data_IF_291972209504
#
_entry.id   IF_291972209504
#
_cell.length_a   1.000
_cell.length_b   1.000
_cell.length_c   1.000
_cell.angle_alpha   90.00
_cell.angle_beta   90.00
_cell.angle_gamma   90.00
#
_symmetry.space_group_name_H-M   'P 1'
#
loop_
_entity.id
_entity.type
_entity.pdbx_description
1 polymer ?
#
# COMPACT_ATOMS: atom_id res chain seq x y z
N UNK A 1 8.35 -2.82 -76.35
CA UNK A 1 8.53 -1.53 -75.24
C UNK A 1 6.92 -1.48 -74.60
N UNK A 2 6.72 -1.33 -73.11
CA UNK A 2 5.99 -1.38 -72.08
C UNK A 2 5.72 0.42 -72.30
N UNK A 3 4.87 1.11 -71.66
CA UNK A 3 4.37 1.10 -70.30
C UNK A 3 2.99 1.21 -70.36
N UNK A 4 2.19 0.71 -69.11
CA UNK A 4 2.17 1.31 -67.91
C UNK A 4 0.59 1.87 -68.06
N UNK A 5 -0.02 1.36 -66.66
CA UNK A 5 0.40 1.57 -64.85
C UNK A 5 -0.90 2.23 -64.71
N UNK A 6 -1.79 1.97 -63.73
CA UNK A 6 -2.99 2.80 -63.14
C UNK A 6 -3.53 1.68 -61.75
N UNK A 7 -3.34 0.91 -61.34
CA UNK A 7 -3.94 -0.16 -60.26
C UNK A 7 -3.80 0.90 -58.84
N UNK A 8 -4.87 1.99 -58.61
CA UNK A 8 -5.00 2.05 -57.13
C UNK A 8 -5.02 1.07 -56.07
N UNK A 9 -3.55 1.18 -55.37
CA UNK A 9 -3.19 0.36 -54.23
C UNK A 9 -4.28 1.15 -53.10
N UNK A 10 -5.14 -0.09 -52.84
CA UNK A 10 -6.19 0.02 -51.63
C UNK A 10 -4.74 0.44 -50.42
N UNK A 11 -5.17 1.06 -49.75
CA UNK A 11 -4.19 1.37 -48.46
C UNK A 11 -4.71 0.20 -47.40
N UNK A 12 -4.15 -0.32 -46.80
CA UNK A 12 -4.66 -1.38 -45.77
C UNK A 12 -5.16 -0.28 -44.79
N UNK A 13 -6.76 -0.47 -44.48
CA UNK A 13 -6.90 -0.01 -43.74
C UNK A 13 -6.39 0.01 -42.33
N UNK A 14 -5.95 0.20 -41.32
CA UNK A 14 -4.73 0.44 -40.62
C UNK A 14 -6.79 0.29 -39.31
N UNK A 15 -7.20 -0.50 -38.59
CA UNK A 15 -8.25 -0.72 -38.22
C UNK A 15 -7.25 -0.06 -36.90
N UNK A 16 -8.42 1.14 -36.31
CA UNK A 16 -7.71 1.47 -34.89
C UNK A 16 -7.41 -0.13 -34.06
N UNK A 17 -5.91 -0.19 -33.75
CA UNK A 17 -5.58 -0.94 -32.70
C UNK A 17 -6.02 -0.74 -31.48
N UNK A 18 -7.76 -0.90 -30.97
CA UNK A 18 -8.20 -1.12 -29.98
C UNK A 18 -7.56 -2.39 -29.25
N UNK A 19 -7.12 -2.79 -28.15
CA UNK A 19 -6.79 -3.72 -27.39
C UNK A 19 -8.31 -4.52 -27.34
N UNK A 20 -8.89 -5.67 -27.93
CA UNK A 20 -9.99 -6.25 -28.33
C UNK A 20 -10.75 -6.73 -26.93
N UNK A 21 -9.65 -6.58 -26.14
CA UNK A 21 -9.48 -7.32 -24.33
C UNK A 21 -8.82 -6.46 -23.44
N UNK A 22 -9.51 -5.71 -22.59
CA UNK A 22 -8.20 -4.89 -21.86
C UNK A 22 -7.73 -5.67 -20.26
N UNK A 23 -7.04 -5.14 -19.76
CA UNK A 23 -6.45 -6.48 -18.83
C UNK A 23 -7.51 -6.71 -17.26
N UNK A 24 -8.63 -6.18 -17.12
CA UNK A 24 -9.13 -6.28 -16.43
C UNK A 24 -9.95 -7.24 -16.74
N UNK A 25 -10.23 -7.40 -18.20
CA UNK A 25 -11.04 -8.65 -18.88
C UNK A 25 -10.40 -9.62 -18.85
N UNK A 26 -8.86 -9.40 -19.40
CA UNK A 26 -7.40 -10.61 -18.76
C UNK A 26 -7.73 -11.30 -18.27
N UNK A 27 -7.74 -10.72 -16.73
CA UNK A 27 -7.59 -11.15 -15.04
C UNK A 27 -8.98 -12.19 -15.42
N UNK A 28 -10.48 -11.55 -15.43
CA UNK A 28 -11.36 -12.39 -15.49
C UNK A 28 -11.97 -13.68 -16.15
N UNK A 29 -11.06 -13.44 -17.76
CA UNK A 29 -11.83 -14.41 -18.38
C UNK A 29 -10.68 -15.61 -18.42
N UNK A 30 -8.95 -15.01 -17.94
CA UNK A 30 -8.44 -16.05 -18.28
C UNK A 30 -7.34 -16.18 -16.98
N UNK A 31 -6.95 -14.96 -16.53
CA UNK A 31 -5.88 -15.33 -15.50
C UNK A 31 -6.47 -16.36 -14.21
N UNK A 32 -7.70 -15.60 -13.46
CA UNK A 32 -8.04 -16.33 -12.56
C UNK A 32 -8.89 -17.60 -12.63
N UNK A 33 -9.57 -17.83 -13.93
CA UNK A 33 -9.90 -19.31 -14.08
C UNK A 33 -8.63 -19.95 -13.75
N UNK A 34 -7.69 -20.06 -14.40
CA UNK A 34 -6.78 -20.60 -14.38
C UNK A 34 -5.62 -20.93 -13.09
N UNK A 35 -5.69 -19.79 -12.45
CA UNK A 35 -5.69 -19.75 -11.11
C UNK A 35 -6.64 -20.84 -10.16
N UNK A 36 -7.66 -19.86 -10.74
CA UNK A 36 -8.70 -21.55 -9.27
C UNK A 36 -9.28 -22.16 -10.02
N UNK A 37 -9.00 -22.97 -11.00
CA UNK A 37 -9.40 -24.23 -11.69
C UNK A 37 -7.52 -25.24 -11.04
N UNK A 38 -6.44 -24.67 -11.01
CA UNK A 38 -5.62 -25.24 -10.90
C UNK A 38 -5.05 -25.82 -12.12
N UNK A 39 -5.69 -25.31 -13.11
CA UNK A 39 -5.51 -25.98 -14.77
C UNK A 39 -3.79 -25.63 -15.69
N UNK A 40 -2.62 -25.07 -14.42
CA UNK A 40 -1.97 -24.62 -14.98
C UNK A 40 -1.02 -24.74 -13.64
N UNK A 41 0.24 -25.30 -14.17
CA UNK A 41 1.56 -25.38 -13.57
C UNK A 41 1.62 -23.63 -12.86
N UNK A 42 2.05 -23.43 -11.35
CA UNK A 42 2.38 -22.60 -10.73
C UNK A 42 3.27 -21.68 -11.52
N UNK A 43 4.39 -22.37 -11.51
CA UNK A 43 5.90 -21.71 -12.31
C UNK A 43 5.42 -21.15 -13.89
N UNK A 44 4.76 -22.12 -14.42
CA UNK A 44 4.25 -21.12 -15.72
C UNK A 44 3.76 -20.19 -15.56
N UNK A 45 2.45 -20.54 -15.11
CA UNK A 45 1.37 -19.25 -14.51
C UNK A 45 2.35 -18.04 -13.89
N UNK A 46 3.31 -18.18 -13.41
CA UNK A 46 3.52 -16.89 -13.13
C UNK A 46 4.42 -16.25 -13.87
N UNK A 47 5.05 -17.46 -15.29
CA UNK A 47 6.12 -16.70 -16.21
C UNK A 47 5.11 -15.87 -17.14
N UNK A 48 4.13 -16.84 -17.41
CA UNK A 48 2.76 -15.92 -18.12
C UNK A 48 2.62 -14.45 -17.74
N UNK A 49 1.98 -14.01 -16.02
CA UNK A 49 1.70 -13.01 -15.73
C UNK A 49 2.79 -12.05 -15.83
N UNK A 50 4.36 -12.49 -15.20
CA UNK A 50 5.54 -11.95 -15.32
C UNK A 50 5.80 -11.57 -16.51
N UNK A 51 5.57 -11.63 -17.74
CA UNK A 51 5.46 -11.91 -19.31
C UNK A 51 4.24 -10.72 -19.66
N UNK A 52 3.07 -10.69 -19.28
CA UNK A 52 2.04 -9.90 -19.44
C UNK A 52 1.73 -8.82 -18.47
N UNK A 53 2.53 -8.80 -17.47
CA UNK A 53 3.16 -7.23 -17.08
C UNK A 53 3.87 -6.45 -17.65
N UNK A 54 5.23 -7.05 -18.36
CA UNK A 54 6.21 -6.69 -18.99
C UNK A 54 5.58 -5.97 -20.60
N UNK A 55 5.08 -6.35 -20.49
CA UNK A 55 4.04 -6.29 -21.82
C UNK A 55 3.44 -4.58 -21.97
N UNK A 56 2.39 -5.10 -20.61
CA UNK A 56 1.49 -3.72 -20.23
C UNK A 56 2.34 -2.87 -19.84
N UNK A 57 3.54 -2.50 -19.45
CA UNK A 57 4.46 -1.83 -19.42
C UNK A 57 5.28 -1.30 -20.58
N UNK A 58 5.44 -2.04 -21.68
CA UNK A 58 5.51 -1.94 -22.57
C UNK A 58 4.88 -0.83 -23.61
N UNK A 59 3.61 -1.47 -23.21
CA UNK A 59 2.21 -0.57 -23.68
C UNK A 59 2.12 0.83 -22.86
N UNK A 60 2.66 0.42 -22.04
CA UNK A 60 2.28 2.04 -21.05
C UNK A 60 0.43 1.20 -20.89
N UNK A 61 0.13 0.62 -20.50
CA UNK A 61 -1.14 0.00 -20.36
C UNK A 61 -0.98 0.29 -18.68
N UNK A 62 -1.79 0.61 -18.40
CA UNK A 62 -2.17 0.32 -16.72
C UNK A 62 -2.83 -1.32 -16.29
N UNK A 63 -1.65 -1.75 -14.93
CA UNK A 63 -2.33 -3.35 -14.67
C UNK A 63 -3.33 -2.78 -13.46
N UNK A 64 -4.17 -3.54 -13.53
CA UNK A 64 -5.56 -4.03 -12.50
C UNK A 64 -4.43 -3.87 -11.03
N UNK A 65 -5.00 -3.67 -10.38
CA UNK A 65 -4.18 -4.30 -8.69
C UNK A 65 -4.38 -5.82 -8.57
N UNK A 66 -5.48 -6.27 -9.48
CA UNK A 66 -5.51 -7.90 -9.01
C UNK A 66 -4.54 -8.89 -9.44
N UNK A 67 -4.01 -8.19 -10.76
CA UNK A 67 -2.80 -8.69 -11.53
C UNK A 67 -1.52 -8.75 -10.35
N UNK A 68 -1.28 -7.15 -9.85
CA UNK A 68 -0.32 -7.61 -9.06
C UNK A 68 -0.52 -8.63 -7.82
N UNK A 69 -1.40 -8.73 -7.28
CA UNK A 69 -1.86 -9.34 -5.79
C UNK A 69 -1.82 -10.94 -6.31
N UNK A 70 -2.56 -11.54 -8.01
CA UNK A 70 -1.84 -12.73 -8.34
C UNK A 70 -0.66 -13.22 -8.66
N UNK A 71 0.33 -11.65 -9.11
CA UNK A 71 1.94 -11.68 -8.95
C UNK A 71 2.55 -12.10 -7.67
N UNK A 72 2.48 -11.44 -6.89
CA UNK A 72 2.52 -11.71 -5.30
C UNK A 72 1.91 -13.15 -4.47
N UNK A 73 0.53 -13.66 -5.06
CA UNK A 73 0.46 -15.00 -4.76
C UNK A 73 1.03 -15.70 -4.95
N UNK A 74 1.58 -15.37 -6.65
CA UNK A 74 2.29 -16.89 -7.34
C UNK A 74 3.88 -16.72 -6.77
N UNK A 75 4.99 -15.41 -6.37
CA UNK A 75 5.81 -15.57 -5.82
C UNK A 75 6.14 -15.70 -4.55
N UNK A 76 5.07 -15.68 -3.91
CA UNK A 76 5.01 -16.25 -2.48
C UNK A 76 4.98 -17.69 -2.78
N UNK A 77 3.96 -18.23 -3.07
CA UNK A 77 3.90 -19.37 -3.60
C UNK A 77 5.04 -20.78 -4.16
N UNK A 78 5.80 -20.03 -5.22
CA UNK A 78 7.19 -20.38 -5.14
C UNK A 78 8.56 -19.78 -4.65
N UNK A 79 8.13 -18.98 -3.45
CA UNK A 79 9.46 -18.72 -2.67
C UNK A 79 10.33 -17.94 -3.69
N UNK A 80 9.56 -17.13 -4.34
CA UNK A 80 10.47 -16.41 -5.44
C UNK A 80 10.46 -14.77 -5.00
N UNK A 81 10.25 -14.28 -3.70
CA UNK A 81 9.88 -12.92 -3.37
C UNK A 81 10.99 -12.29 -3.13
N UNK A 82 12.37 -12.68 -3.67
CA UNK A 82 13.75 -12.36 -4.27
C UNK A 82 13.86 -11.58 -5.12
N UNK A 83 12.59 -11.62 -6.16
CA UNK A 83 12.45 -10.97 -7.64
C UNK A 83 11.34 -9.61 -7.13
N UNK A 84 11.03 -9.44 -6.14
CA UNK A 84 9.94 -8.19 -5.73
C UNK A 84 10.56 -7.11 -6.05
N UNK A 85 11.78 -6.54 -5.83
CA UNK A 85 12.41 -5.59 -6.29
C UNK A 85 12.03 -5.10 -7.81
N UNK A 86 12.24 -6.10 -8.63
CA UNK A 86 11.99 -5.80 -9.77
C UNK A 86 10.82 -6.06 -10.70
N UNK A 87 10.08 -5.61 -9.57
CA UNK A 87 8.11 -5.32 -9.91
C UNK A 87 7.68 -4.37 -9.32
N UNK A 88 8.52 -3.60 -8.45
CA UNK A 88 8.30 -2.34 -7.90
C UNK A 88 7.89 -1.33 -8.39
N UNK A 89 7.77 -0.70 -9.56
CA UNK A 89 7.11 -0.05 -10.86
C UNK A 89 5.61 -0.59 -10.98
N UNK A 90 5.38 -1.74 -11.19
CA UNK A 90 3.86 -2.28 -11.48
C UNK A 90 3.29 -2.32 -10.45
N UNK A 91 3.73 -2.80 -9.47
CA UNK A 91 3.28 -2.61 -8.17
C UNK A 91 2.45 -1.56 -7.09
N UNK A 92 3.39 -0.63 -8.42
CA UNK A 92 2.70 0.62 -7.43
C UNK A 92 2.15 1.27 -8.48
N UNK A 93 1.43 0.85 -9.51
CA UNK A 93 0.68 1.88 -10.70
C UNK A 93 -0.62 0.93 -10.89
N UNK A 94 -1.65 1.01 -10.45
CA UNK A 94 -2.35 2.15 -9.83
C UNK A 94 -1.73 1.69 -8.51
N UNK A 95 -1.55 3.23 -7.68
CA UNK A 95 -1.57 2.82 -6.45
C UNK A 95 -2.33 2.39 -5.45
N UNK A 96 -2.21 0.82 -4.75
CA UNK A 96 -3.67 0.02 -3.94
C UNK A 96 -3.10 0.16 -2.58
N UNK A 97 -3.98 0.25 -1.58
CA UNK A 97 -3.90 -0.12 0.00
C UNK A 97 -3.57 -1.69 -0.09
N UNK A 98 -4.71 -2.77 -0.57
CA UNK A 98 -4.15 -3.58 -0.60
C UNK A 98 -2.97 -4.31 -0.99
N UNK A 99 -2.99 -4.02 -2.05
CA UNK A 99 -1.59 -4.58 -2.62
C UNK A 99 -0.43 -3.91 -1.80
N UNK A 100 -0.47 -2.88 -1.23
CA UNK A 100 0.77 -2.51 -0.46
C UNK A 100 0.86 -3.36 1.02
N UNK A 101 -0.14 -3.88 1.45
CA UNK A 101 -0.19 -4.34 2.48
C UNK A 101 -0.12 -6.06 2.43
N UNK A 102 -0.50 -6.46 0.93
CA UNK A 102 0.20 -7.49 1.25
C UNK A 102 1.50 -7.61 0.79
N UNK A 103 1.99 -6.66 0.13
CA UNK A 103 3.60 -6.42 0.30
C UNK A 103 4.40 -6.24 1.58
N UNK A 104 3.80 -5.94 2.50
CA UNK A 104 4.34 -5.96 3.74
C UNK A 104 4.05 -7.18 4.54
N UNK A 105 3.09 -8.09 4.29
CA UNK A 105 3.23 -9.59 5.24
C UNK A 105 3.59 -10.15 3.89
N UNK A 106 4.26 -10.54 3.03
CA UNK A 106 4.71 -11.19 2.45
C UNK A 106 6.21 -11.02 2.57
N UNK A 107 6.79 -9.53 2.44
CA UNK A 107 7.96 -9.44 3.14
C UNK A 107 9.04 -9.38 4.67
N UNK A 108 7.43 -10.15 5.15
CA UNK A 108 8.22 -10.25 6.63
C UNK A 108 9.66 -11.47 6.58
N UNK A 109 10.81 -10.68 7.07
CA UNK A 109 12.16 -11.65 7.27
C UNK A 109 12.82 -11.09 6.29
N UNK A 110 12.29 -10.44 5.05
CA UNK A 110 13.20 -10.09 3.72
C UNK A 110 13.51 -9.00 3.59
N UNK A 111 14.53 -8.28 3.91
CA UNK A 111 14.69 -7.14 4.01
C UNK A 111 14.61 -6.23 2.76
N UNK A 112 15.01 -6.93 1.63
CA UNK A 112 14.87 -6.21 0.60
C UNK A 112 13.70 -6.07 -0.14
N UNK A 113 12.46 -6.54 0.31
CA UNK A 113 11.42 -6.80 0.07
C UNK A 113 10.33 -5.74 0.48
N UNK A 114 10.96 -6.02 1.88
CA UNK A 114 10.03 -4.61 3.09
C UNK A 114 10.52 -3.51 2.68
N UNK A 115 11.81 -3.14 1.65
CA UNK A 115 12.23 -1.74 1.63
C UNK A 115 11.28 -1.42 0.05
N UNK A 116 10.67 -2.52 -1.06
CA UNK A 116 9.51 -2.00 -1.41
C UNK A 116 8.32 -1.86 -0.75
N UNK A 117 8.07 -2.58 0.02
CA UNK A 117 6.71 -2.45 0.91
C UNK A 117 7.09 -0.98 1.45
N UNK A 118 7.52 -0.46 1.90
CA UNK A 118 8.19 0.83 2.50
C UNK A 118 7.94 2.23 1.39
N UNK A 119 8.41 2.02 0.31
CA UNK A 119 8.39 2.91 -0.63
C UNK A 119 6.78 2.95 -1.16
N UNK A 120 6.34 1.72 -1.17
CA UNK A 120 4.66 2.02 -1.44
C UNK A 120 3.85 2.45 -0.70
N UNK A 121 3.85 1.84 0.45
CA UNK A 121 3.23 2.71 1.40
C UNK A 121 3.64 4.34 1.62
N UNK A 122 4.90 4.50 1.03
CA UNK A 122 5.26 6.22 1.48
C UNK A 122 4.63 7.11 0.27
N UNK A 123 3.85 6.54 -0.29
CA UNK A 123 3.12 6.81 -1.82
C UNK A 123 1.32 7.16 -1.23
N UNK A 124 1.38 8.10 -1.85
CA UNK A 124 -0.32 8.50 -1.84
C UNK A 124 -1.51 7.11 -2.82
N UNK A 125 -2.22 7.06 -2.23
CA UNK A 125 -2.94 7.72 -0.86
C UNK A 125 -2.48 6.68 0.36
N UNK A 126 -1.78 6.27 0.22
CA UNK A 126 -1.36 5.29 1.35
C UNK A 126 -0.42 5.81 2.76
N UNK A 127 -0.88 6.80 2.88
CA UNK A 127 0.04 7.94 4.04
C UNK A 127 -0.81 7.19 5.32
N UNK A 128 -2.02 7.40 5.24
CA UNK A 128 -2.62 6.36 6.45
C UNK A 128 -2.76 5.12 7.16
N UNK A 129 -2.21 4.37 6.09
CA UNK A 129 -1.58 2.88 6.12
C UNK A 129 -0.71 3.31 6.57
N UNK A 130 0.57 3.49 6.48
CA UNK A 130 2.02 3.74 6.90
C UNK A 130 1.85 4.25 8.48
N UNK A 131 1.12 5.42 8.02
CA UNK A 131 0.87 5.71 10.03
C UNK A 131 0.59 4.40 10.78
N UNK A 132 -0.47 3.84 10.48
CA UNK A 132 -0.76 2.93 11.64
C UNK A 132 0.04 1.73 11.69
N UNK A 133 0.74 1.22 10.32
CA UNK A 133 1.67 0.24 10.30
C UNK A 133 2.85 0.81 11.47
N UNK A 134 3.24 2.05 11.52
CA UNK A 134 4.23 2.52 12.50
C UNK A 134 3.76 2.65 14.36
N UNK A 135 2.35 2.83 13.85
CA UNK A 135 1.78 2.77 15.71
C UNK A 135 1.86 1.21 16.13
N UNK A 136 1.59 0.61 15.56
CA UNK A 136 1.76 -1.08 15.52
C UNK A 136 2.80 -1.39 15.95
N UNK A 137 3.99 -0.87 15.27
CA UNK A 137 5.59 -1.25 15.68
C UNK A 137 5.49 -0.82 16.66
N UNK A 138 5.15 0.15 17.34
CA UNK A 138 5.10 0.82 18.60
C UNK A 138 5.47 2.16 18.90
N UNK A 139 6.12 2.56 17.70
CA UNK A 139 6.87 3.47 16.71
C UNK A 139 6.23 4.66 16.86
N UNK A 140 5.67 5.23 17.82
CA UNK A 140 4.60 6.64 17.88
C UNK A 140 5.09 7.74 17.50
N UNK A 141 6.37 8.00 18.09
CA UNK A 141 7.07 9.49 17.61
C UNK A 141 7.48 9.52 15.97
N UNK A 142 8.22 8.63 15.39
CA UNK A 142 7.87 8.30 13.94
C UNK A 142 6.81 8.64 13.31
N UNK A 143 5.48 7.96 13.90
CA UNK A 143 4.17 8.05 13.10
C UNK A 143 4.15 9.79 13.21
N UNK A 144 3.99 10.49 14.24
CA UNK A 144 3.76 11.93 14.78
C UNK A 144 4.66 12.46 13.61
N UNK A 145 6.33 12.51 13.50
CA UNK A 145 7.02 13.65 12.45
C UNK A 145 6.49 13.02 11.11
N UNK A 146 6.25 11.77 10.70
CA UNK A 146 5.41 11.44 9.47
C UNK A 146 4.03 12.20 9.26
N UNK A 147 3.19 11.76 10.10
CA UNK A 147 2.31 13.14 9.92
C UNK A 147 2.53 14.38 9.70
N UNK A 148 2.76 14.71 10.50
CA UNK A 148 3.63 16.11 10.02
C UNK A 148 4.30 16.51 9.02
N UNK A 149 5.25 16.15 8.80
CA UNK A 149 5.99 15.59 7.26
C UNK A 149 5.25 15.84 6.02
N UNK A 150 4.52 14.81 5.73
CA UNK A 150 3.15 14.49 5.18
C UNK A 150 1.67 14.80 4.71
N UNK A 151 1.53 16.06 5.81
CA UNK A 151 0.36 16.57 6.46
C UNK A 151 -0.81 15.98 6.12
N UNK A 152 -0.85 14.60 6.66
CA UNK A 152 -1.51 13.11 7.34
C UNK A 152 -3.08 13.61 7.97
N UNK A 153 -4.60 13.62 7.07
CA UNK A 153 -5.59 14.76 8.38
C UNK A 153 -6.07 13.12 8.32
N UNK A 154 -6.47 12.33 7.56
CA UNK A 154 -6.85 11.19 7.75
C UNK A 154 -7.38 10.40 8.81
N UNK A 155 -5.99 10.37 9.86
CA UNK A 155 -5.80 9.43 10.99
C UNK A 155 -5.97 10.73 12.47
N UNK A 156 -6.84 9.75 13.07
CA UNK A 156 -8.02 10.98 14.31
C UNK A 156 -6.65 10.70 14.96
N UNK A 157 -6.49 11.98 16.01
CA UNK A 157 -5.38 12.64 17.11
C UNK A 157 -5.47 11.20 18.57
N UNK A 158 -6.87 10.86 18.27
CA UNK A 158 -7.29 9.94 19.32
C UNK A 158 -6.45 8.69 19.24
N UNK A 159 -6.14 8.28 18.43
CA UNK A 159 -5.16 7.09 18.13
C UNK A 159 -3.70 7.07 18.44
N UNK A 160 -3.41 8.57 18.46
CA UNK A 160 -1.82 8.68 18.97
C UNK A 160 -1.86 8.63 20.24
N UNK A 161 -3.11 9.41 21.38
CA UNK A 161 -3.23 9.29 22.54
C UNK A 161 -3.66 8.78 23.44
N UNK A 162 -4.41 7.69 22.85
CA UNK A 162 -4.28 5.87 23.04
C UNK A 162 -3.21 5.05 23.48
N UNK A 163 -2.68 4.95 22.12
CA UNK A 163 -0.96 4.26 22.17
C UNK A 163 -0.20 5.08 23.10
N UNK A 164 -0.21 6.34 23.22
CA UNK A 164 0.77 6.99 24.09
C UNK A 164 0.38 6.82 25.41
N UNK A 165 -0.78 6.40 25.87
CA UNK A 165 -1.61 6.08 27.20
C UNK A 165 -0.73 4.23 27.51
N UNK A 166 -0.34 3.68 26.69
CA UNK A 166 -0.34 1.90 26.39
C UNK A 166 1.33 2.18 26.39
N UNK A 167 2.16 3.06 26.56
CA UNK A 167 3.27 3.22 26.61
C UNK A 167 3.66 4.10 27.89
N UNK A 168 2.47 3.53 28.91
CA UNK A 168 2.58 4.46 29.79
C UNK A 168 3.54 5.47 30.55
N UNK A 169 4.35 5.91 29.83
CA UNK A 169 5.35 7.08 29.81
C UNK A 169 4.65 8.62 29.67
N UNK A 170 4.93 9.25 30.56
CA UNK A 170 4.63 10.88 31.00
C UNK A 170 5.21 11.80 30.05
N UNK A 171 6.20 11.62 29.89
CA UNK A 171 6.86 12.11 28.76
C UNK A 171 6.35 12.05 27.47
N UNK A 172 6.24 10.97 26.96
CA UNK A 172 5.80 10.50 25.25
C UNK A 172 4.19 10.91 25.60
N UNK A 173 3.57 10.59 26.64
CA UNK A 173 1.97 11.36 26.12
C UNK A 173 1.94 12.85 26.46
N UNK A 174 2.91 14.17 27.24
CA UNK A 174 3.23 14.85 26.99
C UNK A 174 3.44 15.96 25.94
N UNK A 175 4.16 14.60 25.01
CA UNK A 175 4.60 15.31 23.66
C UNK A 175 3.50 15.02 22.56
N UNK A 176 3.04 13.82 22.59
CA UNK A 176 1.36 13.56 21.69
C UNK A 176 0.27 14.66 21.85
N UNK A 177 0.43 15.29 23.28
CA UNK A 177 -0.45 15.90 23.77
C UNK A 177 -0.65 17.50 23.26
N UNK A 178 0.57 17.64 23.62
CA UNK A 178 0.75 18.98 22.85
C UNK A 178 0.90 18.88 21.39
N UNK A 179 1.85 18.05 20.71
CA UNK A 179 1.44 17.46 19.33
C UNK A 179 -0.19 17.66 18.66
N UNK A 180 -1.07 16.91 19.54
CA UNK A 180 -2.42 17.38 19.19
C UNK A 180 -2.58 18.59 19.51
N UNK A 181 -2.41 19.19 20.24
CA UNK A 181 -3.14 20.78 20.89
C UNK A 181 -2.56 21.68 19.87
N UNK A 182 -1.35 21.36 18.84
CA UNK A 182 -0.61 22.10 18.16
C UNK A 182 -1.06 22.32 16.87
N UNK A 183 -0.88 20.95 16.65
CA UNK A 183 -1.49 20.58 14.94
C UNK A 183 -2.91 20.33 14.52
N UNK A 184 -3.79 19.65 15.40
CA UNK A 184 -5.07 19.23 15.12
C UNK A 184 -5.87 20.39 15.56
N UNK A 185 -6.53 21.16 14.22
CA UNK A 185 -7.67 22.27 14.38
C UNK A 185 -8.80 21.60 15.70
N UNK A 186 -9.43 22.68 16.72
CA UNK A 186 -10.24 22.50 17.11
C UNK A 186 -9.91 21.05 18.13
N UNK A 187 -8.52 21.08 18.32
CA UNK A 187 -8.36 19.80 19.70
C UNK A 187 -9.07 19.97 20.62
N UNK A 188 -9.39 21.16 21.44
CA UNK A 188 -9.87 21.59 22.32
C UNK A 188 -11.36 21.75 22.63
N UNK A 189 -11.73 21.35 21.32
CA UNK A 189 -13.17 21.60 21.66
C UNK A 189 -14.02 19.95 21.05
N UNK A 190 -13.34 19.18 20.87
CA UNK A 190 -13.40 17.74 21.00
C UNK A 190 -14.12 17.01 21.81
N UNK A 191 -15.15 16.05 21.94
CA UNK A 191 -16.09 15.66 23.35
C UNK A 191 -15.20 15.07 24.19
N UNK A 192 -13.94 14.52 23.85
CA UNK A 192 -12.94 13.76 24.88
C UNK A 192 -11.85 14.28 25.61
N UNK A 193 -11.92 15.88 24.97
CA UNK A 193 -10.78 16.36 25.46
C UNK A 193 -10.59 16.62 26.69
N UNK A 194 -11.44 16.46 27.45
CA UNK A 194 -11.51 17.05 28.93
C UNK A 194 -11.24 15.23 29.24
N UNK A 195 -10.87 14.35 29.13
CA UNK A 195 -10.33 13.35 29.73
C UNK A 195 -8.96 13.61 29.20
N UNK A 196 -8.84 13.38 28.18
CA UNK A 196 -7.20 13.65 27.81
C UNK A 196 -6.27 14.54 28.74
N UNK A 197 -6.37 15.80 28.79
CA UNK A 197 -6.03 16.88 29.95
C UNK A 197 -6.04 16.43 31.04
N UNK A 198 -6.86 15.58 31.67
CA UNK A 198 -7.56 15.20 32.38
C UNK A 198 -5.75 14.07 33.14
N UNK A 199 -5.89 13.26 32.05
CA UNK A 199 -4.72 12.04 31.77
C UNK A 199 -3.71 12.63 32.01
N UNK A 200 -3.21 13.57 31.51
CA UNK A 200 -2.19 14.48 31.47
C UNK A 200 -1.45 14.98 32.86
N UNK A 201 -2.51 15.25 33.45
CA UNK A 201 -2.51 16.13 35.08
C UNK A 201 -2.20 14.92 35.60
N UNK A 202 -2.57 13.49 35.81
CA UNK A 202 -2.65 12.35 36.15
C UNK A 202 -0.82 11.96 36.14
N UNK A 203 -0.29 11.91 35.25
CA UNK A 203 0.91 11.71 34.58
C UNK A 203 2.27 12.71 35.26
N UNK A 204 1.39 13.82 35.29
CA UNK A 204 1.72 14.93 36.01
C UNK A 204 2.33 14.50 37.44
N UNK A 205 1.30 14.29 38.34
CA UNK A 205 1.44 14.11 39.39
C UNK A 205 1.35 13.02 39.86
N UNK A 206 1.93 11.78 39.00
CA UNK A 206 2.19 10.16 39.17
C UNK A 206 0.74 9.02 39.73
N UNK A 207 -0.44 9.88 39.45
CA UNK A 207 -1.75 8.95 39.74
C UNK A 207 -1.80 8.16 38.77
N UNK A 208 -1.30 7.57 37.83
CA UNK A 208 -2.05 6.98 36.68
C UNK A 208 -2.49 5.65 37.29
N UNK A 209 -3.53 5.32 37.11
CA UNK A 209 -4.10 3.72 38.00
C UNK A 209 -2.88 2.73 36.65
N UNK A 210 -2.09 2.20 37.25
CA UNK A 210 -1.20 1.06 36.65
C UNK A 210 -1.75 0.34 35.98
N UNK A 211 -2.20 -0.22 34.33
CA UNK A 211 -2.83 -1.04 33.96
C UNK A 211 -2.95 -2.30 34.66
N UNK A 212 -3.51 -2.99 34.95
CA UNK A 212 -3.36 -4.70 35.27
C UNK A 212 -2.85 -5.63 34.22
N UNK A 213 -1.12 -5.90 34.95
CA UNK A 213 -0.68 -6.59 34.33
C UNK A 213 -1.45 -7.83 33.52
N UNK A 214 -1.32 -8.00 32.35
CA UNK A 214 -2.32 -9.24 31.57
C UNK A 214 -1.64 -10.78 32.33
N UNK A 215 -2.57 -11.44 32.81
CA UNK A 215 -2.71 -12.25 33.40
C UNK A 215 -2.21 -13.26 32.06
#
# INVERSE_FOLDING_TARGET
GGPGGGGKGGEPSVLPRNPAVSPADMVKAVLAPLEGEMAAEASFLCCAVMEYVRCCDAQRTKCPPAISMLLLSLLERLRRLHELPAWAPVLSHPPDKHVALEVVECAKGYPPAMQVAQDLLHRPPNHDTYVHLLLNEGRLLDALRYVRRHRVESVAPMVFLEEALKANCAQTYATVYRFCYEFVPSFTTMPHYPMYTEKLHAFATGRLPVAPLPS
#
